data_IF_131790823162
#
_entry.id   IF_131790823162
#
_cell.length_a   1.000
_cell.length_b   1.000
_cell.length_c   1.000
_cell.angle_alpha   90.00
_cell.angle_beta   90.00
_cell.angle_gamma   90.00
#
_symmetry.space_group_name_H-M   'P 1'
#
loop_
_entity.id
_entity.type
_entity.pdbx_description
1 polymer ?
#
# COMPACT_ATOMS: atom_id res chain seq x y z
N UNK A 1 -34.28 -13.01 15.45
CA UNK A 1 -34.13 -13.31 14.24
C UNK A 1 -33.72 -12.16 12.75
N UNK A 2 -32.68 -11.82 12.65
CA UNK A 2 -32.04 -10.60 12.27
C UNK A 2 -32.72 -10.68 10.84
N UNK A 3 -33.26 -9.58 10.64
CA UNK A 3 -33.55 -9.50 9.15
C UNK A 3 -32.31 -9.73 8.19
N UNK A 4 -32.48 -10.15 6.65
CA UNK A 4 -31.53 -10.36 5.79
C UNK A 4 -30.77 -8.45 5.16
N UNK A 5 -31.56 -7.58 5.61
CA UNK A 5 -31.19 -6.22 5.45
C UNK A 5 -30.19 -5.81 6.47
N UNK A 6 -30.42 -6.02 7.76
CA UNK A 6 -29.69 -6.12 8.97
C UNK A 6 -28.23 -6.82 8.64
N UNK A 7 -28.17 -7.96 8.13
CA UNK A 7 -26.77 -8.64 7.71
C UNK A 7 -26.43 -7.69 6.43
N UNK A 8 -27.07 -7.46 5.52
CA UNK A 8 -26.12 -6.59 4.59
C UNK A 8 -25.81 -5.40 5.17
N UNK A 9 -26.27 -4.79 5.84
CA UNK A 9 -25.60 -3.61 6.51
C UNK A 9 -24.94 -3.70 7.29
N UNK A 10 -24.30 -5.17 7.84
CA UNK A 10 -23.50 -5.58 8.97
C UNK A 10 -22.00 -5.94 8.16
N UNK A 11 -22.46 -6.42 7.19
CA UNK A 11 -21.01 -6.69 6.64
C UNK A 11 -20.85 -5.86 5.43
N UNK A 12 -21.47 -4.42 5.19
CA UNK A 12 -20.87 -4.13 4.60
C UNK A 12 -20.28 -2.89 5.85
N UNK A 13 -20.63 -2.71 6.99
CA UNK A 13 -19.72 -1.72 7.81
C UNK A 13 -18.52 -2.94 8.11
N UNK A 14 -18.86 -3.33 8.22
CA UNK A 14 -17.37 -4.60 8.45
C UNK A 14 -16.25 -4.57 6.90
N UNK A 15 -16.93 -4.22 6.07
CA UNK A 15 -16.35 -4.34 4.72
C UNK A 15 -15.30 -2.44 4.30
N UNK A 16 -15.99 -2.06 4.73
CA UNK A 16 -15.55 -0.34 5.21
C UNK A 16 -14.93 -0.39 5.84
N UNK A 17 -14.45 -0.83 7.45
CA UNK A 17 -13.98 -1.32 8.78
C UNK A 17 -12.27 -1.57 7.89
N UNK A 18 -12.39 -2.53 7.65
CA UNK A 18 -11.14 -3.32 6.50
C UNK A 18 -10.61 -2.23 5.81
N UNK A 19 -11.10 -2.19 5.08
CA UNK A 19 -10.88 -0.87 3.84
C UNK A 19 -10.16 0.68 4.84
N UNK A 20 -11.11 1.01 5.58
CA UNK A 20 -10.21 2.23 6.45
C UNK A 20 -9.12 1.65 7.65
N UNK A 21 -8.80 0.37 7.77
CA UNK A 21 -7.59 -0.06 8.37
C UNK A 21 -6.53 -0.19 7.35
N UNK A 22 -6.86 -0.74 6.08
CA UNK A 22 -6.17 -0.80 4.90
C UNK A 22 -5.68 0.86 4.40
N UNK A 23 -6.34 1.75 4.35
CA UNK A 23 -6.13 3.04 4.02
C UNK A 23 -4.88 3.94 4.86
N UNK A 24 -5.57 3.40 6.33
CA UNK A 24 -4.45 3.96 7.74
C UNK A 24 -3.04 3.25 7.52
N UNK A 25 -3.04 2.28 7.01
CA UNK A 25 -1.48 1.46 6.64
C UNK A 25 -1.19 2.03 5.68
N UNK A 26 -1.76 1.98 4.63
CA UNK A 26 -1.07 2.60 3.19
C UNK A 26 -0.53 4.03 3.78
N UNK A 27 -1.03 4.87 4.29
CA UNK A 27 -0.76 6.39 4.50
C UNK A 27 0.70 6.00 5.66
N UNK A 28 0.37 5.58 6.69
CA UNK A 28 1.41 5.61 7.18
C UNK A 28 2.96 4.47 7.05
N UNK A 29 2.77 3.74 5.92
CA UNK A 29 4.16 3.53 4.66
C UNK A 29 4.21 4.48 4.30
N UNK A 30 3.31 5.40 3.16
CA UNK A 30 3.67 6.66 2.69
C UNK A 30 4.51 7.51 3.40
N UNK A 31 3.85 7.76 4.38
CA UNK A 31 4.31 9.22 5.39
C UNK A 31 5.80 8.40 6.01
N UNK A 32 5.85 6.86 6.67
CA UNK A 32 7.24 6.32 6.77
C UNK A 32 8.36 6.93 5.62
N UNK A 33 8.10 6.34 4.09
CA UNK A 33 8.71 6.49 2.76
C UNK A 33 9.42 7.88 2.83
N UNK A 34 8.27 9.10 2.94
CA UNK A 34 8.72 10.63 2.64
C UNK A 34 9.91 10.78 3.84
N UNK A 35 9.76 10.54 4.68
CA UNK A 35 10.83 10.22 6.11
C UNK A 35 12.05 10.12 5.49
N UNK A 36 11.76 8.48 5.16
CA UNK A 36 13.03 8.21 4.45
C UNK A 36 13.57 8.99 3.62
N UNK A 37 13.12 9.06 2.42
CA UNK A 37 13.94 9.88 1.26
C UNK A 37 13.73 11.30 1.70
N UNK A 38 13.78 11.92 2.53
CA UNK A 38 14.57 13.25 3.46
C UNK A 38 15.48 12.45 3.90
N UNK A 39 15.96 11.58 4.69
CA UNK A 39 16.73 11.34 5.60
C UNK A 39 17.73 11.07 4.78
N UNK A 40 17.23 10.05 3.78
CA UNK A 40 18.68 10.08 2.56
C UNK A 40 19.17 10.70 1.81
N UNK A 41 18.68 11.95 1.43
CA UNK A 41 19.14 13.10 0.87
C UNK A 41 19.76 13.92 1.59
N UNK A 42 19.33 14.34 2.45
CA UNK A 42 20.33 14.67 3.81
C UNK A 42 21.52 14.15 4.41
N UNK A 43 21.11 12.85 4.56
CA UNK A 43 22.88 12.25 4.29
C UNK A 43 23.62 12.06 3.43
N UNK A 44 22.81 12.18 2.03
CA UNK A 44 23.36 12.91 0.79
C UNK A 44 23.91 13.77 0.78
N UNK A 45 23.19 15.02 1.14
CA UNK A 45 23.53 16.28 0.86
C UNK A 45 25.15 16.77 2.12
N UNK A 46 24.82 16.02 3.38
CA UNK A 46 25.71 15.86 4.28
C UNK A 46 27.51 15.20 3.66
N UNK A 47 27.52 14.31 2.85
CA UNK A 47 28.29 13.40 2.18
C UNK A 47 29.38 14.01 1.02
N UNK A 48 28.91 15.08 0.77
CA UNK A 48 28.75 16.22 -0.53
C UNK A 48 30.31 16.70 -0.40
N UNK A 49 31.54 16.01 -0.51
CA UNK A 49 33.22 16.57 -0.03
C UNK A 49 33.62 15.79 0.57
N UNK A 50 32.54 15.01 1.36
CA UNK A 50 33.88 14.40 2.59
C UNK A 50 33.55 12.56 2.45
N UNK A 51 34.01 12.26 0.95
CA UNK A 51 33.12 10.49 0.85
C UNK A 51 34.20 9.86 1.05
N UNK A 52 35.25 9.95 1.58
CA UNK A 52 36.13 9.10 2.48
C UNK A 52 35.73 8.32 4.15
N UNK A 53 34.54 9.40 4.87
CA UNK A 53 34.15 9.08 5.43
C UNK A 53 32.92 7.78 6.09
N UNK A 54 33.26 6.81 6.73
CA UNK A 54 32.95 5.34 6.69
C UNK A 54 31.16 5.78 6.87
N UNK A 55 30.39 6.58 7.73
CA UNK A 55 29.88 6.94 8.19
C UNK A 55 28.52 7.23 7.21
N UNK A 56 29.61 8.13 5.89
CA UNK A 56 28.33 8.84 4.87
C UNK A 56 28.52 7.77 3.72
N UNK A 57 29.34 6.56 3.97
CA UNK A 57 28.79 5.76 2.88
C UNK A 57 28.03 4.19 3.53
N UNK A 58 28.19 4.27 4.91
CA UNK A 58 27.18 3.30 4.92
C UNK A 58 26.06 3.91 5.79
N UNK A 59 25.70 5.08 6.06
CA UNK A 59 24.08 5.25 6.40
C UNK A 59 23.43 5.68 5.12
N UNK A 60 23.84 6.39 3.98
CA UNK A 60 22.78 5.71 2.54
C UNK A 60 22.39 4.46 1.89
N UNK A 61 22.82 3.61 2.06
CA UNK A 61 22.94 2.15 1.44
C UNK A 61 21.76 1.49 2.91
N UNK A 62 22.34 1.70 4.08
CA UNK A 62 21.38 1.16 5.15
C UNK A 62 19.87 1.75 5.35
N UNK A 63 19.54 3.09 5.05
CA UNK A 63 18.23 3.81 4.56
C UNK A 63 18.08 3.25 3.18
N UNK A 64 18.40 2.82 2.13
CA UNK A 64 17.60 2.38 0.98
C UNK A 64 17.11 0.97 1.71
N UNK A 65 18.02 0.47 2.38
CA UNK A 65 17.45 -1.40 2.34
C UNK A 65 16.52 -1.25 3.48
N UNK A 66 16.20 -0.16 4.38
CA UNK A 66 14.93 -0.18 5.60
C UNK A 66 13.60 0.96 4.83
N UNK A 67 13.76 1.40 3.53
CA UNK A 67 13.18 1.91 2.80
C UNK A 67 12.82 0.56 2.04
N UNK A 68 13.52 -0.06 1.52
CA UNK A 68 13.17 -1.28 0.42
C UNK A 68 12.14 -2.53 1.39
N UNK A 69 12.87 -2.53 2.76
CA UNK A 69 11.82 -3.27 3.77
C UNK A 69 10.83 -3.10 3.92
N UNK A 70 10.37 -1.35 4.44
CA UNK A 70 9.53 -0.95 4.86
C UNK A 70 8.06 -1.32 3.21
N UNK A 71 8.80 -0.81 1.85
CA UNK A 71 7.59 -0.57 0.55
C UNK A 71 7.36 -2.61 0.74
N UNK A 72 8.46 -3.08 1.03
CA UNK A 72 7.64 -5.01 0.85
C UNK A 72 7.12 -5.33 1.99
N UNK A 73 6.81 -4.81 3.40
CA UNK A 73 5.86 -5.14 4.21
C UNK A 73 4.71 -4.15 3.64
N UNK A 74 4.67 -3.16 3.46
CA UNK A 74 3.40 -2.30 2.73
C UNK A 74 2.98 -2.94 1.64
N UNK A 75 3.27 -3.95 1.03
CA UNK A 75 3.14 -4.63 -0.41
C UNK A 75 2.38 -5.88 0.34
N UNK A 76 2.51 -6.18 1.45
CA UNK A 76 2.24 -7.22 1.86
C UNK A 76 1.01 -7.50 2.44
N UNK A 77 1.06 -5.99 3.28
CA UNK A 77 0.14 -5.47 4.02
C UNK A 77 -1.40 -4.98 2.95
N UNK A 78 -0.96 -4.95 2.00
CA UNK A 78 -2.02 -3.96 0.38
C UNK A 78 -2.57 -5.44 -0.27
N UNK A 79 -1.94 -6.36 0.21
CA UNK A 79 -2.10 -7.73 -0.75
C UNK A 79 -3.21 -8.79 -0.12
N UNK A 80 -2.75 -8.54 1.66
CA UNK A 80 -3.45 -9.30 2.63
C UNK A 80 -4.83 -8.57 2.54
N UNK A 81 -5.14 -7.07 2.84
CA UNK A 81 -6.49 -6.57 2.45
C UNK A 81 -7.20 -6.42 1.64
N UNK A 82 -6.49 -6.66 0.37
CA UNK A 82 -7.25 -7.49 -0.74
C UNK A 82 -8.32 -8.45 -0.82
N UNK A 83 -7.06 -9.60 -0.49
CA UNK A 83 -7.51 -10.95 -0.24
C UNK A 83 -8.83 -10.65 0.96
N UNK A 84 -8.72 -10.03 2.15
CA UNK A 84 -9.89 -9.75 2.96
C UNK A 84 -10.88 -9.63 2.19
N UNK A 85 -11.37 -8.33 1.44
CA UNK A 85 -11.90 -7.85 0.89
C UNK A 85 -12.95 -9.17 -0.29
N UNK A 86 -11.70 -9.50 -0.81
CA UNK A 86 -12.10 -10.57 -1.97
C UNK A 86 -13.31 -11.33 -1.46
N UNK A 87 -12.88 -11.86 0.07
CA UNK A 87 -13.64 -12.98 0.66
C UNK A 87 -14.91 -12.48 0.95
N UNK A 88 -14.91 -11.44 1.38
CA UNK A 88 -16.16 -10.53 1.59
C UNK A 88 -17.12 -10.18 0.44
N UNK A 89 -16.69 -9.99 -0.58
CA UNK A 89 -17.55 -9.57 -1.91
C UNK A 89 -17.95 -11.03 -2.49
N UNK A 90 -16.94 -12.03 -2.24
CA UNK A 90 -17.84 -13.57 -3.13
C UNK A 90 -18.88 -13.93 -1.86
N UNK A 91 -19.06 -13.58 -0.37
CA UNK A 91 -20.19 -14.32 0.41
C UNK A 91 -21.43 -13.07 0.18
N UNK A 92 -20.75 -11.69 -0.25
CA UNK A 92 -21.93 -10.93 -0.35
C UNK A 92 -22.39 -11.10 -2.04
N UNK A 93 -22.10 -11.23 -3.09
CA UNK A 93 -22.42 -11.49 -4.41
C UNK A 93 -22.79 -13.03 -3.89
N UNK A 94 -22.92 -14.07 -3.17
CA UNK A 94 -23.52 -15.06 -3.01
C UNK A 94 -24.86 -14.91 -2.37
N UNK A 95 -24.91 -13.99 -1.19
CA UNK A 95 -25.78 -13.69 -0.77
C UNK A 95 -27.11 -12.68 -1.46
N UNK A 96 -26.90 -11.86 -1.89
CA UNK A 96 -27.37 -10.93 -3.11
C UNK A 96 -27.94 -11.99 -4.50
N UNK A 97 -27.45 -13.19 -5.08
CA UNK A 97 -27.38 -14.41 -5.85
C UNK A 97 -28.51 -15.42 -5.41
N UNK A 98 -28.69 -15.18 -4.04
CA UNK A 98 -29.49 -16.36 -3.22
C UNK A 98 -30.83 -15.48 -2.95
N UNK A 99 -30.91 -14.05 -3.02
CA UNK A 99 -32.25 -13.31 -2.55
C UNK A 99 -32.70 -12.14 -3.88
N UNK A 100 -33.43 -12.91 -4.53
CA UNK A 100 -33.47 -11.56 -4.99
C UNK A 100 -34.50 -10.49 -4.99
N UNK A 101 -34.26 -10.16 -3.86
CA UNK A 101 -35.30 -8.78 -3.07
C UNK A 101 -34.24 -8.18 -2.96
N UNK A 102 -32.68 -8.65 -2.81
CA UNK A 102 -31.76 -7.43 -2.46
C UNK A 102 -30.64 -7.30 -3.90
N UNK A 103 -31.27 -7.68 -4.99
CA UNK A 103 -30.72 -7.21 -6.30
C UNK A 103 -31.39 -5.67 -6.71
N UNK A 104 -32.02 -5.47 -6.17
CA UNK A 104 -32.66 -4.05 -6.25
C UNK A 104 -32.24 -3.09 -5.51
N UNK A 105 -31.50 -3.54 -4.44
CA UNK A 105 -30.64 -2.70 -3.44
C UNK A 105 -29.09 -2.81 -3.95
N UNK A 106 -28.70 -3.47 -4.60
CA UNK A 106 -27.70 -3.78 -5.52
C UNK A 106 -27.20 -2.83 -6.79
N UNK A 107 -28.59 -3.24 -7.19
CA UNK A 107 -28.61 -2.41 -8.84
C UNK A 107 -28.24 -0.63 -8.17
N UNK A 108 -29.01 0.22 -7.15
CA UNK A 108 -29.08 1.25 -6.64
C UNK A 108 -27.85 1.40 -6.13
N UNK A 109 -26.52 0.64 -5.99
CA UNK A 109 -25.39 0.97 -5.55
C UNK A 109 -24.44 0.32 -6.52
N UNK A 110 -24.88 1.07 -7.65
CA UNK A 110 -23.84 1.85 -9.07
C UNK A 110 -22.13 0.81 -9.23
N UNK A 111 -22.69 -0.25 -10.13
CA UNK A 111 -21.57 -0.24 -10.98
C UNK A 111 -20.21 0.79 -11.26
N UNK A 112 -20.42 1.96 -11.34
CA UNK A 112 -19.56 3.10 -10.86
C UNK A 112 -18.45 2.92 -9.70
N UNK A 113 -18.95 2.41 -8.85
CA UNK A 113 -18.41 2.54 -7.40
C UNK A 113 -17.71 1.43 -7.82
N UNK A 114 -18.09 -0.04 -8.15
CA UNK A 114 -17.60 -1.25 -7.73
C UNK A 114 -16.24 -1.08 -9.37
N UNK A 115 -16.72 -0.49 -10.24
CA UNK A 115 -15.14 -0.22 -10.77
C UNK A 115 -14.00 0.89 -10.61
N UNK A 116 -14.27 2.05 -10.25
CA UNK A 116 -13.60 3.11 -9.31
C UNK A 116 -12.93 2.11 -8.16
N UNK A 117 -13.98 1.62 -7.33
CA UNK A 117 -13.07 0.72 -6.53
C UNK A 117 -11.78 -0.31 -7.26
N UNK A 118 -11.84 -1.35 -7.99
CA UNK A 118 -11.48 -1.97 -8.74
C UNK A 118 -10.03 -1.58 -9.26
N UNK A 119 -10.19 0.10 -10.33
CA UNK A 119 -9.23 0.58 -10.34
C UNK A 119 -8.38 0.98 -9.51
N UNK A 120 -8.78 1.31 -8.07
CA UNK A 120 -7.96 1.96 -7.05
C UNK A 120 -7.02 0.56 -6.50
N UNK A 121 -7.83 -0.27 -6.57
CA UNK A 121 -6.91 -1.53 -5.94
C UNK A 121 -5.70 -1.75 -6.85
N UNK A 122 -6.12 -1.93 -8.35
CA UNK A 122 -5.05 -2.17 -9.50
C UNK A 122 -4.09 -0.92 -9.25
N UNK A 123 -4.52 0.18 -9.04
CA UNK A 123 -3.84 1.37 -8.37
C UNK A 123 -2.67 1.37 -6.90
N UNK A 124 -3.24 0.73 -6.52
CA UNK A 124 -2.47 0.56 -5.04
C UNK A 124 -1.31 -0.82 -4.68
N UNK A 125 -1.73 -1.57 -5.53
CA UNK A 125 -0.82 -2.82 -5.85
C UNK A 125 0.92 -2.45 -6.38
N UNK A 126 0.68 -1.48 -7.72
CA UNK A 126 1.62 -1.20 -8.35
C UNK A 126 2.51 0.29 -7.47
N UNK A 127 1.86 1.09 -7.22
CA UNK A 127 2.50 1.88 -5.74
C UNK A 127 4.19 1.12 -4.97
N UNK A 128 3.87 0.33 -4.23
CA UNK A 128 4.85 -0.19 -3.62
C UNK A 128 6.03 -0.84 -4.79
N UNK A 129 5.81 -1.48 -5.82
CA UNK A 129 6.65 -1.82 -6.77
C UNK A 129 7.47 -0.21 -7.41
N UNK A 130 7.07 0.77 -7.30
CA UNK A 130 7.83 1.81 -7.66
C UNK A 130 8.99 2.29 -6.64
N UNK A 131 8.39 2.08 -5.23
CA UNK A 131 9.50 2.32 -4.39
C UNK A 131 10.18 1.25 -4.08
N UNK A 132 9.93 0.34 -3.90
CA UNK A 132 11.00 -0.47 -4.28
C UNK A 132 12.02 -0.41 -5.27
N UNK A 133 11.84 -0.59 -6.77
CA UNK A 133 12.57 -0.22 -7.67
C UNK A 133 13.51 1.22 -7.18
N UNK A 134 12.65 2.49 -6.93
CA UNK A 134 13.48 3.58 -6.43
C UNK A 134 14.79 3.38 -5.08
N UNK A 135 14.06 2.76 -4.04
CA UNK A 135 15.48 1.80 -3.27
C UNK A 135 16.20 1.20 -3.88
N UNK A 136 16.37 0.35 -4.53
CA UNK A 136 17.27 -0.16 -5.23
C UNK A 136 17.94 0.48 -5.89
N UNK A 137 17.95 1.63 -6.80
CA UNK A 137 18.66 2.65 -7.79
C UNK A 137 19.17 3.37 -6.50
N UNK A 138 18.31 4.25 -5.50
CA UNK A 138 19.28 4.54 -4.20
C UNK A 138 20.26 3.87 -3.41
N UNK A 139 19.90 2.63 -3.59
CA UNK A 139 20.97 2.18 -2.95
C UNK A 139 22.32 1.81 -3.65
N UNK A 140 22.43 1.97 -5.32
CA UNK A 140 23.73 1.29 -6.12
C UNK A 140 24.18 3.37 -5.85
N UNK A 141 23.42 3.89 -6.03
CA UNK A 141 23.89 5.40 -6.57
C UNK A 141 25.15 5.43 -5.82
N UNK A 142 25.78 5.68 -4.27
CA UNK A 142 26.71 6.33 -3.27
C UNK A 142 27.77 4.54 -3.84
N UNK A 143 27.81 3.51 -4.91
CA UNK A 143 28.46 2.86 -4.84
C UNK A 143 29.31 2.96 -6.55
N UNK A 144 28.09 3.75 -7.08
CA UNK A 144 28.58 4.25 -8.49
C UNK A 144 29.60 5.25 -8.25
N UNK A 145 29.03 6.05 -6.98
CA UNK A 145 29.85 7.32 -7.01
C UNK A 145 31.18 6.77 -6.65
N UNK A 146 31.53 6.08 -6.01
CA UNK A 146 32.95 5.40 -5.30
C UNK A 146 33.59 5.18 -6.79
N UNK A 147 32.82 4.51 -7.03
CA UNK A 147 33.64 3.60 -8.71
C UNK A 147 33.80 4.46 -9.61
N UNK A 148 33.75 5.59 -9.50
CA UNK A 148 33.73 7.10 -10.84
C UNK A 148 34.63 8.11 -10.42
N UNK A 149 34.92 8.19 -8.57
CA UNK A 149 35.51 8.91 -8.24
C UNK A 149 36.86 8.38 -7.43
#
# INVERSE_FOLDING_TARGET
MNGPIELYHHYRTEVQHEMSLMLARLNALLTSQSFLVIAYASSMAIANGHWSQPLAMLLPPFLALLGFVLAVEGRIGIVAARRALGRWQHRLDDLVGSNASLIDWADLMDEGVRDTRRAGELFAVRSPMIFMGAWVFLFALPLVLRMAG
#
